data_IF_478514467620
#
_entry.id   IF_478514467620
#
_cell.length_a   1.000
_cell.length_b   1.000
_cell.length_c   1.000
_cell.angle_alpha   90.00
_cell.angle_beta   90.00
_cell.angle_gamma   90.00
#
_symmetry.space_group_name_H-M   'P 1'
#
loop_
_entity.id
_entity.type
_entity.pdbx_description
1 polymer ?
#
# COMPACT_ATOMS: atom_id res chain seq x y z
N UNK A 1 -1.59 -1.92 23.57
CA UNK A 1 -2.33 -1.08 22.81
C UNK A 1 -3.84 -1.69 22.57
N UNK A 2 -4.76 -1.10 22.26
CA UNK A 2 -6.17 -2.24 21.45
C UNK A 2 -6.09 -1.71 20.55
N UNK A 3 -5.83 -2.78 19.61
CA UNK A 3 -6.09 -2.54 18.12
C UNK A 3 -7.61 -2.03 17.35
N UNK A 4 -8.44 -2.02 18.40
CA UNK A 4 -10.02 -1.73 18.22
C UNK A 4 -9.77 -0.41 17.39
N UNK A 5 -8.86 1.05 18.24
CA UNK A 5 -9.02 2.27 17.87
C UNK A 5 -8.63 2.03 16.15
N UNK A 6 -7.37 1.42 16.02
CA UNK A 6 -6.76 1.51 14.37
C UNK A 6 -7.91 0.72 13.66
N UNK A 7 -8.55 0.53 14.51
CA UNK A 7 -9.75 -1.06 13.13
C UNK A 7 -11.25 0.28 12.78
N UNK A 8 -11.55 1.33 13.88
CA UNK A 8 -12.41 2.64 13.73
C UNK A 8 -12.43 3.47 13.10
N UNK A 9 -10.64 3.88 13.29
CA UNK A 9 -10.26 4.68 12.31
C UNK A 9 -9.95 4.80 11.07
N UNK A 10 -9.31 3.21 10.25
CA UNK A 10 -9.57 2.54 9.21
C UNK A 10 -11.13 2.81 8.75
N UNK A 11 -12.40 2.55 9.50
CA UNK A 11 -13.39 2.47 8.92
C UNK A 11 -14.10 4.09 8.82
N UNK A 12 -13.93 5.12 9.97
CA UNK A 12 -14.01 6.04 9.46
C UNK A 12 -13.27 7.19 8.54
N UNK A 13 -11.92 6.35 8.18
CA UNK A 13 -11.34 7.14 6.78
C UNK A 13 -11.62 6.10 5.24
N UNK A 14 -12.62 5.14 5.50
CA UNK A 14 -12.53 4.31 4.29
C UNK A 14 -11.63 3.77 3.88
N UNK A 15 -10.06 3.23 4.65
CA UNK A 15 -9.03 2.69 4.22
C UNK A 15 -8.82 1.51 2.86
N UNK A 16 -9.46 0.81 3.19
CA UNK A 16 -10.18 -0.54 2.74
C UNK A 16 -10.44 -0.30 1.01
N UNK A 17 -11.10 0.79 0.76
CA UNK A 17 -11.46 0.88 -0.21
C UNK A 17 -10.76 1.80 -0.93
N UNK A 18 -10.15 3.31 -0.29
CA UNK A 18 -9.41 4.04 -1.07
C UNK A 18 -7.88 3.35 -1.21
N UNK A 19 -7.89 2.45 -0.46
CA UNK A 19 -6.42 1.52 -1.23
C UNK A 19 -6.53 0.68 -2.26
N UNK A 20 -7.50 0.06 -2.31
CA UNK A 20 -8.10 -0.68 -3.18
C UNK A 20 -8.08 0.22 -4.62
N UNK A 21 -9.32 1.22 -4.42
CA UNK A 21 -9.17 2.13 -5.57
C UNK A 21 -7.57 2.83 -6.17
N UNK A 22 -6.85 3.15 -5.14
CA UNK A 22 -5.51 3.49 -5.54
C UNK A 22 -4.18 2.44 -5.90
N UNK A 23 -4.66 1.32 -5.60
CA UNK A 23 -3.92 0.43 -6.38
C UNK A 23 -4.04 -0.29 -7.25
N UNK A 24 -5.33 0.10 -7.99
CA UNK A 24 -5.81 -0.66 -9.41
C UNK A 24 -5.55 0.65 -10.25
N UNK A 25 -5.18 2.53 -9.48
CA UNK A 25 -5.13 3.32 -10.35
C UNK A 25 -3.28 3.25 -10.59
N UNK A 26 -2.79 2.92 -9.72
CA UNK A 26 -0.87 2.16 -10.08
C UNK A 26 -1.14 1.06 -10.59
N UNK A 27 -1.47 0.63 -10.70
CA UNK A 27 -1.51 -1.15 -11.52
C UNK A 27 -1.58 -0.89 -12.44
N UNK A 28 -3.05 0.19 -13.10
CA UNK A 28 -2.92 0.55 -14.52
C UNK A 28 -1.97 1.17 -15.30
N UNK A 29 -1.62 2.13 -13.98
CA UNK A 29 -0.45 2.76 -14.91
C UNK A 29 0.89 1.98 -14.94
N UNK A 30 1.28 1.21 -14.11
CA UNK A 30 2.28 0.21 -14.60
C UNK A 30 1.99 -0.67 -15.93
N UNK A 31 1.06 -1.13 -16.12
CA UNK A 31 0.79 -1.71 -17.26
C UNK A 31 0.84 -1.02 -18.54
N UNK A 32 0.42 0.32 -18.07
CA UNK A 32 0.70 1.34 -19.65
C UNK A 32 2.22 1.99 -19.73
N UNK A 33 2.62 2.18 -18.93
CA UNK A 33 3.90 2.86 -18.94
C UNK A 33 5.06 2.08 -18.88
N UNK A 34 5.20 0.86 -18.28
CA UNK A 34 6.18 -0.07 -17.97
C UNK A 34 5.39 -1.65 -19.02
N UNK A 35 5.18 -1.58 -19.78
CA UNK A 35 4.18 -2.98 -20.75
C UNK A 35 5.56 -4.00 -20.74
N UNK A 36 6.86 -3.81 -20.77
CA UNK A 36 7.83 -4.73 -21.27
C UNK A 36 8.04 -5.49 -20.03
N UNK A 37 7.84 -5.01 -18.74
CA UNK A 37 8.65 -5.56 -17.50
C UNK A 37 7.10 -6.09 -17.11
N UNK A 38 6.17 -5.57 -16.96
CA UNK A 38 4.53 -6.11 -16.80
C UNK A 38 4.58 -7.11 -17.32
N UNK A 39 4.95 -7.44 -18.76
CA UNK A 39 4.61 -9.07 -19.41
C UNK A 39 5.60 -9.93 -18.64
N UNK A 40 6.66 -9.16 -18.41
CA UNK A 40 7.74 -10.05 -18.04
C UNK A 40 7.40 -10.82 -16.47
N UNK A 41 6.60 -10.00 -16.02
CA UNK A 41 6.12 -10.48 -14.28
C UNK A 41 4.74 -10.83 -14.48
N UNK A 42 3.54 -10.57 -15.30
CA UNK A 42 2.24 -10.95 -15.28
C UNK A 42 2.04 -12.51 -16.85
N UNK A 43 3.02 -12.22 -17.48
CA UNK A 43 2.66 -12.56 -18.98
C UNK A 43 1.71 -11.64 -20.30
N UNK A 44 1.99 -11.84 -21.54
CA UNK A 44 1.66 -11.47 -22.57
C UNK A 44 -0.33 -11.50 -21.87
N UNK A 45 -0.47 -12.63 -21.58
CA UNK A 45 -2.12 -12.82 -21.40
C UNK A 45 -2.75 -12.70 -20.40
N UNK A 46 -2.20 -11.53 -19.53
CA UNK A 46 -2.54 -11.25 -18.05
C UNK A 46 -4.53 -11.61 -18.29
N UNK A 47 -4.91 -11.67 -17.24
CA UNK A 47 -6.53 -11.70 -16.82
C UNK A 47 -6.28 -11.04 -15.44
N UNK A 48 -7.23 -9.85 -15.07
CA UNK A 48 -7.79 -9.18 -13.95
C UNK A 48 -7.97 -10.28 -13.03
N UNK A 49 -8.77 -11.70 -13.47
CA UNK A 49 -9.23 -12.72 -12.17
C UNK A 49 -8.17 -13.33 -12.04
N UNK A 50 -6.92 -13.31 -12.45
CA UNK A 50 -5.81 -13.68 -12.07
C UNK A 50 -4.92 -13.55 -10.58
N UNK A 51 -5.23 -11.93 -10.78
CA UNK A 51 -4.73 -11.26 -9.45
C UNK A 51 -5.79 -11.32 -8.18
N UNK A 52 -5.28 -11.43 -6.91
CA UNK A 52 -5.78 -11.31 -6.28
C UNK A 52 -5.54 -9.97 -5.38
N UNK A 53 -6.44 -8.74 -4.70
CA UNK A 53 -6.49 -7.38 -4.40
C UNK A 53 -7.27 -7.56 -3.14
N UNK A 54 -6.67 -7.82 -1.83
CA UNK A 54 -7.77 -7.36 -1.09
C UNK A 54 -6.54 -6.76 -0.02
N UNK A 55 -7.31 -5.72 1.28
CA UNK A 55 -6.14 -5.24 2.33
C UNK A 55 -6.06 -6.20 3.20
N UNK A 56 -4.76 -6.64 3.36
CA UNK A 56 -4.52 -7.99 4.12
C UNK A 56 -4.07 -7.12 5.81
N UNK A 57 -3.46 -6.15 6.12
CA UNK A 57 -3.30 -5.49 7.29
C UNK A 57 -3.30 -4.11 7.33
N UNK A 58 -2.93 -3.23 8.43
CA UNK A 58 -2.82 -1.82 8.77
C UNK A 58 -1.68 -1.86 9.74
N UNK A 59 -0.97 -0.75 9.86
CA UNK A 59 -0.23 -0.55 10.82
C UNK A 59 0.16 0.83 10.92
N UNK A 60 -0.24 1.43 12.42
CA UNK A 60 0.55 2.83 12.68
C UNK A 60 2.19 2.79 12.97
N UNK A 61 3.01 3.70 12.01
CA UNK A 61 4.18 3.96 12.83
C UNK A 61 4.46 5.21 13.34
N UNK A 62 4.78 5.32 14.56
CA UNK A 62 5.32 6.33 15.41
C UNK A 62 6.79 6.59 14.46
N UNK A 63 6.52 7.62 13.75
CA UNK A 63 8.05 7.98 12.94
C UNK A 63 8.92 8.98 13.94
N UNK A 64 8.19 9.98 14.73
CA UNK A 64 9.38 10.47 15.77
C UNK A 64 9.61 9.74 16.92
N UNK A 65 9.75 8.67 16.70
CA UNK A 65 10.23 8.12 17.80
C UNK A 65 11.42 8.34 18.58
N UNK A 66 12.44 8.89 17.65
CA UNK A 66 13.53 9.10 18.17
C UNK A 66 13.84 10.68 18.36
N UNK A 67 13.93 11.15 19.37
CA UNK A 67 14.04 12.69 19.76
C UNK A 67 15.05 13.39 19.31
N UNK A 68 16.32 12.02 18.95
CA UNK A 68 17.61 13.11 18.77
C UNK A 68 17.99 13.26 17.00
N UNK A 69 16.44 12.91 16.55
CA UNK A 69 16.64 13.33 15.19
C UNK A 69 17.28 12.51 14.02
N UNK A 70 18.28 11.33 14.40
CA UNK A 70 19.16 10.69 14.18
C UNK A 70 19.07 10.04 12.76
N UNK A 71 17.66 9.61 12.68
CA UNK A 71 16.89 9.22 11.23
C UNK A 71 15.76 10.15 10.57
N UNK A 72 16.36 11.64 10.39
CA UNK A 72 15.33 12.54 9.86
C UNK A 72 15.71 12.32 8.31
N UNK A 73 16.71 12.16 7.33
CA UNK A 73 16.59 11.48 6.10
C UNK A 73 15.56 10.35 5.85
N UNK A 74 15.21 9.69 6.65
CA UNK A 74 14.53 8.54 6.28
C UNK A 74 12.95 8.99 6.91
N UNK A 75 12.71 9.89 7.54
CA UNK A 75 11.67 10.22 8.21
C UNK A 75 10.22 11.21 7.50
N UNK A 76 8.87 11.19 7.80
CA UNK A 76 8.39 12.08 7.38
C UNK A 76 7.99 13.23 7.87
N UNK A 77 8.08 13.18 9.52
CA UNK A 77 8.21 14.01 10.44
C UNK A 77 6.79 14.23 10.97
N UNK A 78 6.16 12.90 10.77
CA UNK A 78 5.06 13.15 11.83
C UNK A 78 4.43 11.00 11.37
N UNK A 79 3.35 11.19 12.55
CA UNK A 79 2.83 9.65 12.59
C UNK A 79 1.82 9.48 11.47
N UNK A 80 1.95 8.21 11.10
CA UNK A 80 1.30 8.13 9.67
C UNK A 80 0.48 6.34 9.97
N UNK A 81 -0.60 6.26 9.20
CA UNK A 81 -1.29 4.66 9.17
C UNK A 81 -0.50 4.57 7.61
N UNK A 82 -0.40 3.08 7.73
CA UNK A 82 -0.13 2.30 6.47
C UNK A 82 -1.28 1.27 6.03
N UNK A 83 -1.95 1.17 4.73
CA UNK A 83 -2.11 -0.06 4.29
C UNK A 83 -1.44 -1.11 3.67
N UNK A 84 -1.40 -2.41 3.60
CA UNK A 84 -0.94 -3.61 2.86
C UNK A 84 -1.99 -3.97 1.94
N UNK A 85 -1.67 -3.66 0.74
CA UNK A 85 -2.53 -5.08 -0.02
C UNK A 85 -1.45 -5.62 -0.74
N UNK A 86 -1.54 -6.98 -0.22
CA UNK A 86 -0.37 -8.18 -1.18
C UNK A 86 -0.90 -8.45 -2.64
N UNK A 87 0.18 -8.30 -3.75
CA UNK A 87 0.24 -8.59 -5.17
C UNK A 87 0.34 -10.08 -5.15
N UNK A 88 -1.30 -10.95 -5.22
CA UNK A 88 -1.04 -12.06 -5.69
C UNK A 88 -1.81 -12.59 -6.67
N UNK A 89 -0.65 -12.90 -8.03
CA UNK A 89 -0.74 -13.55 -9.12
C UNK A 89 -1.09 -15.21 -9.39
N UNK A 90 -1.92 -15.91 -9.61
CA UNK A 90 -1.71 -16.63 -9.50
C UNK A 90 -1.36 -18.05 -8.53
N UNK A 91 -2.04 -17.43 -7.44
CA UNK A 91 -1.64 -17.63 -5.45
C UNK A 91 -0.07 -17.48 -5.32
N UNK A 92 0.84 -17.02 -6.09
CA UNK A 92 1.97 -16.20 -6.25
C UNK A 92 2.23 -15.10 -5.12
N UNK A 93 2.50 -14.57 -4.02
CA UNK A 93 2.84 -13.54 -3.83
C UNK A 93 4.32 -12.98 -4.75
N UNK A 94 3.79 -11.82 -5.65
CA UNK A 94 5.09 -11.20 -6.18
C UNK A 94 5.24 -9.98 -5.62
N UNK A 95 4.39 -9.12 -4.45
CA UNK A 95 5.19 -7.95 -4.01
C UNK A 95 3.97 -7.29 -3.38
N UNK A 96 3.90 -5.86 -2.95
CA UNK A 96 2.99 -5.35 -2.26
C UNK A 96 2.83 -4.21 -2.66
N UNK A 97 1.80 -3.71 -2.75
CA UNK A 97 1.10 -2.35 -2.41
C UNK A 97 1.14 -2.07 -1.54
N UNK A 98 1.61 -0.66 -1.49
CA UNK A 98 1.33 0.24 0.32
C UNK A 98 1.09 1.66 -0.01
N UNK A 99 -0.71 1.66 0.78
CA UNK A 99 -1.06 3.38 0.73
C UNK A 99 -0.66 3.93 2.37
N UNK A 100 -0.16 5.28 2.15
CA UNK A 100 0.09 5.90 3.86
C UNK A 100 -0.76 7.14 3.50
N UNK A 101 -1.23 7.23 4.84
CA UNK A 101 -2.29 8.03 5.51
C UNK A 101 -1.61 9.10 6.52
N UNK A 102 -1.95 10.21 6.70
CA UNK A 102 -1.48 10.73 8.13
C UNK A 102 -2.54 10.57 8.95
N UNK A 103 -2.84 11.23 9.97
CA UNK A 103 -3.40 10.64 11.37
C UNK A 103 -5.20 11.19 10.48
N UNK A 104 -4.80 12.43 9.81
CA UNK A 104 -6.74 12.96 9.61
C UNK A 104 -6.75 12.61 8.45
N UNK A 105 -6.41 10.91 7.89
CA UNK A 105 -6.98 10.02 6.59
C UNK A 105 -6.45 10.62 5.34
N UNK A 106 -5.46 11.63 5.43
CA UNK A 106 -5.36 12.00 3.83
C UNK A 106 -4.36 11.08 3.09
N UNK A 107 -4.20 10.67 2.18
CA UNK A 107 -3.49 9.70 1.38
C UNK A 107 -1.83 11.14 1.08
N UNK A 108 -0.64 10.80 1.83
CA UNK A 108 0.40 11.46 1.19
C UNK A 108 1.42 11.02 0.19
N UNK A 109 1.26 9.62 0.44
CA UNK A 109 2.45 8.67 -0.62
C UNK A 109 1.67 7.22 -0.60
N UNK A 110 2.44 6.91 -1.51
CA UNK A 110 1.72 5.11 -1.85
C UNK A 110 3.14 4.05 -2.30
N UNK A 111 3.50 2.94 -2.31
CA UNK A 111 4.23 2.37 -3.29
C UNK A 111 3.75 0.85 -3.61
N UNK A 112 3.94 0.63 -4.64
CA UNK A 112 4.10 -0.37 -5.57
C UNK A 112 5.10 -1.16 -6.08
N UNK A 113 5.43 -2.23 -5.17
CA UNK A 113 6.47 -2.73 -4.87
C UNK A 113 6.47 -4.35 -5.32
N UNK A 114 7.30 -4.58 -6.30
CA UNK A 114 7.80 -6.04 -6.72
C UNK A 114 8.99 -6.74 -6.20
N UNK A 115 8.34 -7.78 -5.53
CA UNK A 115 9.70 -8.80 -5.27
C UNK A 115 10.63 -9.76 -6.10
#
# INVERSE_FOLDING_TARGET
>A
MNSGFLKQWCLEHDVETRSTNAFWYCFRNYQCEYTEEFISVFGENFKEEDLTVALKEVALFIDRWDNDATYTAISYGFDYVVSYIPIVFKEKKLGWYKLLFNLEGEIFDDFFIID
#
